data_IF_740832278897
#
_entry.id   IF_740832278897
#
_cell.length_a   1.000
_cell.length_b   1.000
_cell.length_c   1.000
_cell.angle_alpha   90.00
_cell.angle_beta   90.00
_cell.angle_gamma   90.00
#
_symmetry.space_group_name_H-M   'P 1'
#
loop_
_entity.id
_entity.type
_entity.pdbx_description
1 polymer ?
#
# COMPACT_ATOMS: atom_id res chain seq x y z
N UNK A 1 -18.59 2.15 -15.28
CA UNK A 1 -17.58 3.71 -15.04
C UNK A 1 -16.39 3.21 -13.91
N UNK A 2 -16.68 2.52 -13.02
CA UNK A 2 -15.80 1.79 -11.98
C UNK A 2 -14.87 1.05 -12.71
N UNK A 3 -14.88 0.59 -13.76
CA UNK A 3 -13.62 0.06 -15.02
C UNK A 3 -12.67 0.61 -15.33
N UNK A 4 -13.22 1.77 -16.01
CA UNK A 4 -12.32 2.50 -16.28
C UNK A 4 -11.02 3.35 -16.02
N UNK A 5 -12.18 4.15 -14.18
CA UNK A 5 -10.68 5.21 -13.73
C UNK A 5 -9.86 3.82 -12.82
N UNK A 6 -10.15 2.79 -12.33
CA UNK A 6 -9.31 2.06 -11.90
C UNK A 6 -8.63 1.18 -13.12
N UNK A 7 -8.99 0.98 -14.46
CA UNK A 7 -8.59 0.55 -15.64
C UNK A 7 -7.14 1.58 -15.97
N UNK A 8 -7.68 2.97 -15.62
CA UNK A 8 -6.44 3.83 -15.89
C UNK A 8 -5.25 4.01 -15.20
N UNK A 9 -5.42 2.83 -14.33
CA UNK A 9 -4.15 3.34 -13.18
C UNK A 9 -3.39 1.69 -13.37
N UNK A 10 -2.16 1.43 -13.89
CA UNK A 10 -1.46 0.55 -14.81
C UNK A 10 -0.75 0.83 -13.98
N UNK A 11 0.02 0.38 -12.31
CA UNK A 11 1.00 0.39 -11.53
C UNK A 11 1.83 -0.49 -12.04
N UNK A 12 3.22 -0.25 -12.23
CA UNK A 12 4.30 -0.97 -12.28
C UNK A 12 5.11 -1.08 -10.88
N UNK A 13 4.64 -2.40 -10.65
CA UNK A 13 4.11 -3.22 -9.21
C UNK A 13 5.72 -3.47 -9.07
N UNK A 14 6.60 -3.88 -10.03
CA UNK A 14 8.14 -4.05 -10.01
C UNK A 14 8.89 -2.97 -9.25
N UNK A 15 8.39 -1.94 -9.94
CA UNK A 15 8.82 -0.43 -9.20
C UNK A 15 8.23 -0.20 -8.13
N UNK A 16 7.28 0.01 -8.08
CA UNK A 16 6.33 0.17 -6.69
C UNK A 16 6.79 -0.56 -5.42
N UNK A 17 7.47 -1.92 -5.85
CA UNK A 17 7.96 -2.82 -4.70
C UNK A 17 9.31 -2.56 -4.01
N UNK A 18 10.08 -2.14 -5.42
CA UNK A 18 10.96 -1.92 -5.46
C UNK A 18 11.82 -0.51 -4.76
N UNK A 19 11.09 0.35 -4.84
CA UNK A 19 10.97 1.67 -4.48
C UNK A 19 10.34 1.73 -2.61
N UNK A 20 9.45 0.87 -2.65
CA UNK A 20 8.86 0.63 -1.08
C UNK A 20 9.99 -0.33 -0.48
N UNK A 21 10.74 -1.13 -0.25
CA UNK A 21 11.83 -1.72 -0.13
C UNK A 21 12.68 -0.18 0.58
N UNK A 22 12.67 0.72 -0.39
CA UNK A 22 14.42 1.92 -0.18
C UNK A 22 13.36 3.01 0.97
N UNK A 23 11.93 3.03 1.01
CA UNK A 23 11.90 4.10 2.26
C UNK A 23 12.35 3.45 3.53
N UNK A 24 12.54 4.52 3.96
CA UNK A 24 13.11 4.55 5.22
C UNK A 24 11.83 4.33 6.56
N UNK A 25 10.70 5.00 5.91
CA UNK A 25 9.63 4.89 6.87
C UNK A 25 9.57 3.21 7.37
N UNK A 26 9.99 3.40 8.97
CA UNK A 26 9.77 2.14 9.30
C UNK A 26 8.58 1.46 10.01
N UNK A 27 7.36 2.67 10.49
CA UNK A 27 6.42 2.88 11.15
C UNK A 27 5.15 3.17 10.48
N UNK A 28 4.41 2.22 10.63
CA UNK A 28 3.17 2.18 9.92
C UNK A 28 1.93 3.70 10.30
N UNK A 29 1.92 4.35 9.18
CA UNK A 29 1.69 5.57 9.53
C UNK A 29 0.01 5.72 10.28
N UNK A 30 -0.62 4.64 10.19
CA UNK A 30 -2.05 4.67 10.66
C UNK A 30 -2.09 4.16 11.95
N UNK A 31 -1.21 3.07 12.42
CA UNK A 31 -1.35 2.82 14.01
C UNK A 31 -0.47 3.20 14.66
N UNK A 32 1.01 4.01 13.57
CA UNK A 32 2.25 3.99 14.69
C UNK A 32 2.87 3.26 14.97
N UNK A 33 2.58 1.99 14.73
CA UNK A 33 3.98 0.75 14.84
C UNK A 33 4.53 0.12 13.97
N UNK A 34 5.69 -0.58 14.23
CA UNK A 34 6.69 -0.83 13.15
C UNK A 34 6.05 -1.80 12.35
N UNK A 35 6.47 -1.55 10.52
CA UNK A 35 6.04 -1.85 9.75
C UNK A 35 7.15 -3.44 9.83
N UNK A 36 6.96 -4.51 10.45
CA UNK A 36 7.96 -5.29 10.25
C UNK A 36 6.57 -6.92 10.64
N UNK A 37 7.22 -8.02 10.12
CA UNK A 37 6.77 -9.56 10.25
C UNK A 37 6.63 -9.66 12.26
N UNK A 38 5.42 -10.39 12.40
CA UNK A 38 4.96 -11.45 11.67
C UNK A 38 3.88 -10.36 11.11
N UNK A 39 3.52 -9.58 10.67
CA UNK A 39 2.09 -8.34 10.56
C UNK A 39 2.62 -8.49 8.67
N UNK A 40 1.41 -8.66 8.37
CA UNK A 40 1.15 -8.63 6.74
C UNK A 40 1.27 -7.31 6.22
N UNK A 41 2.23 -7.05 5.27
CA UNK A 41 2.08 -5.48 4.91
C UNK A 41 1.44 -5.32 3.56
N UNK A 42 1.23 -4.06 3.12
CA UNK A 42 0.81 -3.91 1.80
C UNK A 42 1.39 -2.62 1.61
N UNK A 43 2.30 -2.82 -0.38
CA UNK A 43 2.32 -1.71 -1.00
C UNK A 43 1.17 -1.12 -2.02
N UNK A 44 1.36 0.53 -1.88
CA UNK A 44 0.57 0.93 -2.78
C UNK A 44 0.98 1.13 -4.39
N UNK A 45 0.48 1.21 -5.03
CA UNK A 45 1.02 1.69 -6.24
C UNK A 45 1.89 3.30 -5.71
N UNK A 46 1.65 4.38 -5.17
CA UNK A 46 2.26 5.00 -5.02
C UNK A 46 4.07 4.57 -4.10
N UNK A 47 4.34 3.30 -4.06
CA UNK A 47 5.00 2.72 -3.45
C UNK A 47 5.19 2.88 -2.19
N UNK A 48 4.53 3.62 -0.87
CA UNK A 48 3.88 3.73 0.27
C UNK A 48 3.54 2.32 0.77
N UNK A 49 4.21 1.91 2.01
CA UNK A 49 3.75 0.71 3.09
C UNK A 49 3.17 0.90 4.14
N UNK A 50 2.22 0.06 4.18
CA UNK A 50 1.22 -0.13 5.42
C UNK A 50 1.01 -1.39 6.28
N UNK A 51 0.33 -1.91 7.41
CA UNK A 51 0.27 -3.15 7.30
C UNK A 51 -1.31 -3.18 6.77
N UNK A 52 -1.21 -4.43 6.31
CA UNK A 52 -2.41 -5.32 5.48
C UNK A 52 -3.57 -4.62 6.32
N UNK A 53 -4.12 -4.97 7.65
CA UNK A 53 -4.72 -4.72 8.60
C UNK A 53 -5.22 -3.15 8.56
N UNK A 54 -4.44 -2.34 8.27
CA UNK A 54 -4.78 -0.93 9.08
C UNK A 54 -5.29 -0.41 7.31
N UNK A 55 -4.29 -0.92 5.90
CA UNK A 55 -4.98 -0.20 4.60
C UNK A 55 -6.48 -0.39 4.67
N UNK A 56 -6.77 -1.52 5.00
CA UNK A 56 -7.90 -2.38 4.80
C UNK A 56 -8.77 -1.81 5.83
N UNK A 57 -8.80 -1.51 6.54
CA UNK A 57 -9.73 -0.72 7.68
C UNK A 57 -9.92 0.50 7.35
N UNK A 58 -8.73 1.21 7.26
CA UNK A 58 -8.97 2.35 5.96
C UNK A 58 -9.95 2.52 5.17
N UNK A 59 -9.91 1.52 4.31
CA UNK A 59 -10.69 1.34 2.74
C UNK A 59 -11.95 1.42 3.43
N UNK A 60 -11.85 0.54 4.48
CA UNK A 60 -13.89 0.05 4.71
C UNK A 60 -14.46 1.34 5.14
N UNK A 61 -13.63 2.65 5.77
CA UNK A 61 -15.12 3.83 6.18
C UNK A 61 -15.03 4.42 4.81
N UNK A 62 -14.67 4.23 3.59
CA UNK A 62 -15.22 4.93 2.30
C UNK A 62 -16.14 3.57 1.41
N UNK A 63 -17.04 4.63 0.74
CA UNK A 63 -18.05 4.27 -0.06
C UNK A 63 -17.18 3.36 -0.79
N UNK A 64 -17.30 2.34 -1.57
CA UNK A 64 -16.85 1.28 -2.39
C UNK A 64 -16.69 2.12 -3.92
N UNK A 65 -17.66 2.92 -4.19
CA UNK A 65 -17.01 3.77 -5.07
C UNK A 65 -16.22 5.08 -5.01
N UNK A 66 -15.36 5.11 -4.03
CA UNK A 66 -14.52 6.00 -4.12
C UNK A 66 -12.85 5.64 -4.44
N UNK A 67 -12.23 6.31 -5.13
CA UNK A 67 -10.67 5.93 -5.45
C UNK A 67 -10.25 6.69 -3.92
N UNK A 68 -9.67 5.71 -2.81
CA UNK A 68 -8.66 5.56 -1.95
C UNK A 68 -7.61 6.81 -1.73
N UNK A 69 -7.57 7.53 -1.29
CA UNK A 69 -5.94 8.81 -1.58
C UNK A 69 -5.00 8.33 -0.45
N UNK A 70 -3.82 7.80 -0.65
CA UNK A 70 -2.87 7.33 0.16
C UNK A 70 -2.74 8.32 1.33
N UNK A 71 -2.60 7.57 2.86
CA UNK A 71 -2.43 8.48 3.67
C UNK A 71 -1.34 9.52 3.66
N UNK A 72 0.44 8.95 3.06
CA UNK A 72 1.26 9.73 3.27
C UNK A 72 1.28 10.62 1.88
N UNK A 73 0.97 10.32 0.78
CA UNK A 73 1.41 11.65 -0.43
C UNK A 73 -0.09 12.40 -1.26
N UNK A 74 -0.88 11.31 -0.33
CA UNK A 74 -2.37 12.04 -1.03
C UNK A 74 -2.70 11.60 -2.43
N UNK A 75 -1.82 10.53 -2.95
CA UNK A 75 -2.08 10.16 -4.66
C UNK A 75 -3.34 9.27 -4.87
N UNK A 76 -4.27 9.19 -5.42
CA UNK A 76 -4.98 8.10 -5.70
C UNK A 76 -4.06 6.55 -5.98
N UNK A 77 -4.77 5.46 -5.50
CA UNK A 77 -3.99 4.33 -5.43
C UNK A 77 -4.47 2.93 -5.36
N UNK A 78 -3.76 2.19 -6.27
CA UNK A 78 -4.15 0.60 -6.20
C UNK A 78 -3.35 0.32 -4.62
N UNK A 79 -3.97 -0.91 -4.08
CA UNK A 79 -3.15 -1.77 -2.81
C UNK A 79 -2.69 -3.10 -3.57
N UNK A 80 -1.50 -3.88 -3.13
CA UNK A 80 -1.45 -5.48 -3.48
C UNK A 80 -0.49 -5.82 -1.90
N UNK A 81 -0.62 -7.15 -1.64
CA UNK A 81 0.21 -7.78 -0.59
C UNK A 81 1.52 -7.65 -1.30
N UNK A 82 2.27 -7.19 0.05
CA UNK A 82 3.56 -7.13 0.02
C UNK A 82 4.68 -8.26 0.27
N UNK A 83 5.09 -8.83 -0.35
CA UNK A 83 6.01 -9.85 -0.04
C UNK A 83 7.24 -9.74 -0.01
N UNK A 84 7.99 -9.44 1.31
CA UNK A 84 9.72 -9.49 1.39
C UNK A 84 9.93 -10.62 1.02
N UNK A 85 10.67 -10.56 -0.57
CA UNK A 85 11.39 -11.89 -0.75
C UNK A 85 12.09 -12.46 0.32
N UNK A 86 12.11 -13.49 1.17
CA UNK A 86 13.02 -14.08 2.37
C UNK A 86 13.95 -14.98 1.33
N UNK A 87 15.18 -14.20 1.36
CA UNK A 87 16.58 -14.19 1.15
C UNK A 87 17.41 -13.87 2.24
N UNK A 88 16.43 -13.89 3.57
CA UNK A 88 17.76 -14.28 4.50
C UNK A 88 18.23 -15.20 4.41
N UNK A 89 19.87 -15.17 3.79
CA UNK A 89 21.12 -16.27 4.28
C UNK A 89 21.49 -16.15 5.61
#
# INVERSE_FOLDING_TARGET
MRSLELQLLDPNWDSATMKASQYTTTDCVICLAPLSLPRPLTVLSCSHLFHTTCITSLESFTSDYTLHSCPICRSPYLSRAYTTSSNDD
#
